data_IF_735484568352
#
_entry.id   IF_735484568352
#
_cell.length_a   1.000
_cell.length_b   1.000
_cell.length_c   1.000
_cell.angle_alpha   90.00
_cell.angle_beta   90.00
_cell.angle_gamma   90.00
#
_symmetry.space_group_name_H-M   'P 1'
#
loop_
_entity.id
_entity.type
_entity.pdbx_description
1 polymer ?
#
# COMPACT_ATOMS: atom_id res chain seq x y z
N UNK A 1 7.52 24.27 -25.29
CA UNK A 1 6.39 23.70 -24.65
C UNK A 1 5.20 23.53 -24.15
N UNK A 2 5.44 25.01 -24.37
CA UNK A 2 3.97 26.24 -23.57
C UNK A 2 2.37 26.08 -23.82
N UNK A 3 2.39 25.17 -25.31
CA UNK A 3 1.16 25.14 -25.76
C UNK A 3 0.48 24.04 -24.91
N UNK A 4 0.93 23.22 -24.61
CA UNK A 4 0.25 21.97 -23.35
C UNK A 4 -1.00 22.61 -22.09
N UNK A 5 -0.05 23.45 -21.62
CA UNK A 5 -0.26 24.23 -20.35
C UNK A 5 -1.73 25.00 -20.46
N UNK A 6 -2.06 25.56 -21.76
CA UNK A 6 -3.04 26.14 -21.81
C UNK A 6 -4.64 25.41 -22.19
N UNK A 7 -4.76 24.54 -22.00
CA UNK A 7 -5.41 23.17 -21.60
C UNK A 7 -5.74 23.17 -20.30
N UNK A 8 -5.17 23.47 -19.58
CA UNK A 8 -5.58 22.53 -17.92
C UNK A 8 -6.06 23.11 -17.37
N UNK A 9 -6.71 24.17 -17.30
CA UNK A 9 -7.78 24.66 -16.29
C UNK A 9 -7.33 25.09 -15.12
N UNK A 10 -5.68 25.20 -14.97
CA UNK A 10 -4.85 25.97 -13.82
C UNK A 10 -5.42 26.99 -13.82
N UNK A 11 -5.72 27.60 -12.80
CA UNK A 11 -6.51 28.95 -12.47
C UNK A 11 -5.02 29.44 -12.23
N UNK A 12 -4.49 30.70 -12.56
CA UNK A 12 -3.51 31.16 -12.84
C UNK A 12 -3.39 32.02 -11.47
N UNK A 13 -2.66 31.83 -10.21
CA UNK A 13 -2.89 32.32 -8.95
C UNK A 13 -2.58 31.62 -7.62
N UNK A 14 -2.15 30.31 -7.71
CA UNK A 14 -2.63 29.40 -7.27
C UNK A 14 -0.86 29.50 -6.52
N UNK A 15 -1.42 29.57 -4.52
CA UNK A 15 -0.16 29.60 -4.22
C UNK A 15 1.30 28.11 -4.78
N UNK A 16 2.36 28.73 -4.48
CA UNK A 16 3.62 27.34 -4.56
C UNK A 16 2.85 26.18 -4.01
N UNK A 17 2.77 25.22 -4.33
CA UNK A 17 3.15 23.88 -3.95
C UNK A 17 4.16 23.65 -2.76
N UNK A 18 3.67 23.37 -1.52
CA UNK A 18 4.34 23.25 -1.02
C UNK A 18 5.37 21.41 -0.86
N UNK A 19 6.53 21.02 -0.19
CA UNK A 19 7.23 19.87 0.18
C UNK A 19 6.15 19.01 0.39
N UNK A 20 5.18 19.43 1.55
CA UNK A 20 4.50 18.55 2.36
C UNK A 20 3.55 18.05 1.15
N UNK A 21 2.91 18.72 -0.14
CA UNK A 21 1.63 18.76 -0.52
C UNK A 21 2.03 17.58 -1.80
N UNK A 22 3.90 18.10 -2.29
CA UNK A 22 4.00 17.17 -2.89
C UNK A 22 4.51 16.15 -2.71
N UNK A 23 4.58 15.11 -1.47
CA UNK A 23 5.26 14.31 -0.50
C UNK A 23 3.82 13.77 -0.26
N UNK A 24 2.61 14.34 0.32
CA UNK A 24 1.22 13.30 -0.11
C UNK A 24 0.96 12.87 -1.62
N UNK A 25 1.25 13.86 -2.62
CA UNK A 25 0.86 13.52 -3.69
C UNK A 25 1.62 12.60 -4.42
N UNK A 26 3.13 12.65 -3.93
CA UNK A 26 3.79 11.41 -4.64
C UNK A 26 2.91 9.67 -3.46
N UNK A 27 2.95 10.08 -2.73
CA UNK A 27 2.49 8.67 -1.99
C UNK A 27 1.16 8.84 -2.83
N UNK A 28 0.08 8.97 -3.14
CA UNK A 28 -1.16 8.94 -3.81
C UNK A 28 -0.82 8.49 -5.29
N UNK A 29 0.60 8.47 -6.13
CA UNK A 29 0.73 8.28 -7.03
C UNK A 29 1.28 6.76 -6.54
N UNK A 30 1.98 6.31 -5.39
CA UNK A 30 2.37 5.36 -5.33
C UNK A 30 1.11 4.28 -4.54
N UNK A 31 0.66 4.61 -3.84
CA UNK A 31 -0.29 4.02 -2.81
C UNK A 31 -1.34 3.89 -3.48
N UNK A 32 -1.50 4.64 -4.42
CA UNK A 32 -3.25 4.55 -5.21
C UNK A 32 -4.38 5.95 -4.71
N UNK A 33 -4.45 5.17 -3.20
CA UNK A 33 -6.27 5.09 -2.66
C UNK A 33 -5.32 5.47 -1.22
N UNK A 34 -5.59 6.56 0.10
CA UNK A 34 -5.26 6.51 0.98
C UNK A 34 -6.64 7.24 1.60
N UNK A 35 -6.85 6.98 3.25
CA UNK A 35 -7.87 7.92 3.73
C UNK A 35 -7.10 9.47 4.54
N UNK A 36 -7.58 10.24 4.92
CA UNK A 36 -7.14 11.17 5.76
C UNK A 36 -6.14 10.46 7.00
N UNK A 37 -6.64 10.14 7.63
CA UNK A 37 -5.78 9.10 8.89
C UNK A 37 -4.47 8.29 8.48
N UNK A 38 -4.52 7.90 7.41
CA UNK A 38 -3.05 7.69 7.32
C UNK A 38 -1.97 8.50 6.40
N UNK A 39 -2.84 9.55 5.60
CA UNK A 39 -2.07 10.83 4.87
C UNK A 39 -1.44 11.47 6.46
N UNK A 40 -2.13 11.33 7.62
CA UNK A 40 -1.94 12.45 8.57
C UNK A 40 -1.27 11.64 9.67
N UNK A 41 -0.97 10.31 9.56
CA UNK A 41 0.19 9.50 9.98
C UNK A 41 1.47 9.40 9.72
N UNK A 42 1.74 10.06 7.99
CA UNK A 42 2.51 9.83 7.45
C UNK A 42 3.41 11.40 6.95
N UNK A 43 2.22 12.25 7.15
CA UNK A 43 2.82 13.87 6.97
C UNK A 43 2.01 14.78 7.72
N UNK A 44 1.50 14.58 8.88
CA UNK A 44 0.82 15.22 9.83
C UNK A 44 1.72 15.84 10.75
N UNK A 45 1.33 17.03 11.63
CA UNK A 45 1.27 17.43 12.63
C UNK A 45 0.98 16.78 13.50
N UNK A 46 2.23 16.49 14.75
CA UNK A 46 2.04 15.74 15.99
C UNK A 46 0.41 16.37 16.83
N UNK A 47 -0.54 15.30 17.26
CA UNK A 47 -1.73 15.86 18.17
C UNK A 47 -2.93 15.74 17.08
N UNK A 48 -4.31 15.85 17.87
CA UNK A 48 -5.41 16.18 17.46
C UNK A 48 -6.13 17.43 16.93
N UNK A 49 -4.87 18.47 16.68
CA UNK A 49 -5.08 19.55 15.67
C UNK A 49 -4.06 19.35 14.66
N UNK A 50 -3.26 18.88 14.81
CA UNK A 50 -2.72 18.50 13.27
C UNK A 50 -3.62 17.55 12.27
N UNK A 51 -4.65 16.89 13.18
CA UNK A 51 -5.44 16.21 12.12
C UNK A 51 -6.66 17.25 11.63
N UNK A 52 -6.92 18.07 12.24
CA UNK A 52 -7.65 19.27 11.66
C UNK A 52 -7.10 19.95 10.41
N UNK A 53 -5.69 20.47 11.34
CA UNK A 53 -5.22 21.02 9.69
C UNK A 53 -4.52 20.11 8.48
N UNK A 54 -4.39 19.07 8.62
CA UNK A 54 -3.50 17.86 7.39
C UNK A 54 -5.41 18.07 6.65
N UNK A 55 -7.23 18.37 7.43
CA UNK A 55 -7.89 17.81 6.60
C UNK A 55 -8.10 18.74 5.93
N UNK A 56 -7.92 20.33 6.20
CA UNK A 56 -7.69 21.69 5.71
C UNK A 56 -7.41 22.12 4.58
N UNK A 57 -6.13 21.20 4.70
CA UNK A 57 -4.86 20.90 3.63
C UNK A 57 -5.21 19.89 2.43
N UNK A 58 -5.80 18.88 2.83
CA UNK A 58 -6.64 18.02 1.71
C UNK A 58 -7.65 18.92 0.95
N UNK A 59 -8.41 19.56 1.56
CA UNK A 59 -9.73 19.99 0.97
C UNK A 59 -9.06 21.00 0.37
N UNK A 60 -8.21 22.15 0.70
CA UNK A 60 -7.37 22.98 -0.41
C UNK A 60 -6.68 22.24 -1.76
N UNK A 61 -5.96 20.90 -1.37
CA UNK A 61 -5.24 20.44 -2.52
C UNK A 61 -6.53 19.78 -3.51
N UNK A 62 -7.75 19.21 -3.11
CA UNK A 62 -9.37 19.00 -3.69
C UNK A 62 -9.36 20.15 -4.72
N UNK A 63 -9.88 21.46 -4.14
CA UNK A 63 -10.03 22.66 -4.80
C UNK A 63 -9.29 22.98 -5.60
N UNK A 64 -7.97 22.69 -5.61
CA UNK A 64 -6.78 23.51 -6.38
C UNK A 64 -7.00 21.66 -7.66
N UNK A 65 -7.46 21.23 -7.40
CA UNK A 65 -8.06 20.13 -8.31
C UNK A 65 -6.92 19.31 -8.48
N UNK A 66 -5.96 19.12 -7.57
CA UNK A 66 -4.51 18.21 -7.40
C UNK A 66 -5.09 16.23 -7.13
N UNK A 67 -6.12 16.52 -5.72
CA UNK A 67 -6.47 15.53 -5.90
C UNK A 67 -7.93 14.84 -5.89
N UNK A 68 -8.43 14.10 -5.52
CA UNK A 68 -9.76 13.89 -5.18
C UNK A 68 -10.12 13.42 -4.21
N UNK A 69 -11.57 13.32 -3.71
CA UNK A 69 -11.93 12.21 -2.60
C UNK A 69 -13.50 11.96 -2.72
N UNK A 70 -13.68 10.57 -2.01
CA UNK A 70 -14.74 10.03 -1.79
C UNK A 70 -15.15 9.50 -0.29
N UNK A 71 -16.03 9.34 0.31
CA UNK A 71 -16.26 8.95 1.66
C UNK A 71 -17.24 7.30 1.36
N UNK A 72 -16.62 6.15 1.81
CA UNK A 72 -17.89 4.89 1.00
C UNK A 72 -18.70 5.45 2.07
N UNK A 73 -18.78 5.34 3.21
CA UNK A 73 -20.41 5.44 4.07
C UNK A 73 -20.17 7.15 4.41
N UNK A 74 -21.50 7.10 5.26
CA UNK A 74 -21.45 8.35 6.40
C UNK A 74 -20.45 8.33 7.13
N UNK A 75 -20.00 7.50 7.80
CA UNK A 75 -19.14 6.99 9.25
C UNK A 75 -17.59 6.72 8.96
N UNK A 76 -17.31 6.95 7.70
CA UNK A 76 -15.92 5.86 7.65
C UNK A 76 -15.24 7.28 6.78
N UNK A 77 -13.58 7.50 6.78
CA UNK A 77 -13.23 8.62 6.40
C UNK A 77 -13.11 8.45 4.92
N UNK A 78 -13.41 9.85 4.61
CA UNK A 78 -12.85 10.57 3.87
C UNK A 78 -11.19 9.38 2.44
N UNK A 79 -11.54 8.89 1.67
CA UNK A 79 -9.97 8.29 0.98
C UNK A 79 -10.07 9.39 -0.10
N UNK A 80 -9.02 9.66 -0.58
CA UNK A 80 -8.41 10.40 -1.43
C UNK A 80 -7.51 9.57 -2.43
N UNK A 81 -7.09 9.83 -3.93
CA UNK A 81 -6.78 9.74 -5.28
C UNK A 81 -6.30 10.84 -5.57
N UNK A 82 -5.40 10.43 -6.23
CA UNK A 82 -4.34 11.30 -7.53
C UNK A 82 -5.08 11.52 -8.42
N UNK A 83 -5.44 13.46 -8.35
CA UNK A 83 -6.52 13.51 -9.82
C UNK A 83 -5.44 13.97 -10.99
N UNK A 84 -5.99 13.85 -12.46
CA UNK A 84 -5.17 13.93 -13.95
C UNK A 84 -4.69 15.33 -13.62
N UNK A 85 -5.20 16.38 -13.00
CA UNK A 85 -4.28 17.63 -12.53
C UNK A 85 -3.52 17.67 -11.66
N UNK A 86 -3.52 16.59 -10.78
CA UNK A 86 -2.25 16.57 -9.67
C UNK A 86 -1.57 15.59 -10.29
N UNK A 87 -1.86 14.16 -10.96
CA UNK A 87 -0.76 13.67 -11.77
C UNK A 87 0.56 15.07 -12.88
N UNK A 88 -0.34 15.57 -13.46
CA UNK A 88 0.66 16.41 -14.47
C UNK A 88 1.18 17.56 -14.11
N UNK A 89 0.94 17.78 -12.81
CA UNK A 89 1.73 18.88 -11.69
C UNK A 89 3.00 18.08 -10.99
N UNK A 90 2.54 16.69 -10.96
CA UNK A 90 4.11 16.11 -9.92
C UNK A 90 4.93 15.76 -11.21
N UNK A 91 4.45 15.24 -12.75
CA UNK A 91 5.11 15.18 -13.76
C UNK A 91 6.04 16.90 -14.16
N UNK A 92 5.25 17.36 -14.05
CA UNK A 92 6.03 19.07 -14.19
C UNK A 92 6.69 18.87 -13.41
N UNK A 93 7.28 18.75 -12.08
CA UNK A 93 7.69 19.07 -10.67
C UNK A 93 8.65 18.64 -10.27
N UNK A 94 8.24 17.22 -10.89
CA UNK A 94 9.52 15.80 -10.27
C UNK A 94 10.14 15.20 -11.13
N UNK A 95 9.96 15.59 -13.17
CA UNK A 95 10.51 14.76 -13.84
C UNK A 95 9.61 13.28 -13.91
N UNK A 96 8.93 13.20 -13.21
CA UNK A 96 8.39 11.95 -12.98
C UNK A 96 6.81 11.62 -14.23
N UNK A 97 7.59 10.81 -15.36
CA UNK A 97 6.56 10.53 -16.25
C UNK A 97 6.04 9.48 -15.92
N UNK A 98 4.50 9.42 -16.72
CA UNK A 98 3.79 8.33 -16.73
C UNK A 98 3.07 8.25 -15.35
N UNK A 99 2.74 9.13 -14.24
CA UNK A 99 2.02 9.65 -12.99
C UNK A 99 0.51 9.14 -13.55
N UNK A 100 0.00 7.40 -12.99
CA UNK A 100 -0.65 6.41 -13.60
C UNK A 100 -1.83 7.18 -12.38
N UNK A 101 -2.95 7.88 -12.93
CA UNK A 101 -4.46 8.27 -12.58
C UNK A 101 -5.43 6.78 -11.94
N UNK A 102 -6.12 6.80 -11.14
CA UNK A 102 -6.86 5.84 -10.80
C UNK A 102 -8.15 6.35 -10.93
N UNK A 103 -9.30 5.66 -10.98
CA UNK A 103 -10.28 5.63 -10.92
C UNK A 103 -10.92 4.86 -9.83
N UNK A 104 -12.20 5.90 -8.85
CA UNK A 104 -13.26 5.10 -8.17
C UNK A 104 -13.75 3.67 -7.98
N UNK A 105 -13.15 2.60 -7.77
CA UNK A 105 -13.61 1.24 -8.05
C UNK A 105 -13.93 0.52 -6.63
N UNK A 106 -14.44 -0.81 -6.51
CA UNK A 106 -14.56 -1.38 -5.90
C UNK A 106 -12.84 -2.33 -5.32
N UNK A 107 -12.11 -1.88 -6.22
CA UNK A 107 -10.61 -1.83 -5.76
C UNK A 107 -9.98 -1.29 -5.40
N UNK A 108 -10.24 0.15 -4.98
CA UNK A 108 -10.02 1.34 -4.16
C UNK A 108 -9.80 1.04 -2.47
N UNK A 109 -11.42 0.47 -2.05
CA UNK A 109 -11.13 -0.01 -0.49
C UNK A 109 -9.97 -1.00 -0.63
N UNK A 110 -9.08 -1.76 -1.24
CA UNK A 110 -8.15 -2.88 -0.91
C UNK A 110 -7.02 -1.99 -1.13
N UNK A 111 -7.15 -0.97 -2.31
CA UNK A 111 -5.84 -0.20 -2.05
C UNK A 111 -5.49 0.84 -0.78
N UNK A 112 -6.59 1.64 -0.25
CA UNK A 112 -6.58 1.43 1.02
C UNK A 112 -5.91 1.02 2.11
N UNK A 113 -6.54 -0.43 2.39
CA UNK A 113 -5.73 -1.27 3.30
C UNK A 113 -4.08 -1.66 2.54
N UNK A 114 -3.65 -1.85 1.64
CA UNK A 114 -2.48 -1.86 0.93
C UNK A 114 -1.58 -0.50 2.01
N UNK A 115 -2.39 0.64 1.51
CA UNK A 115 -1.81 1.80 2.34
C UNK A 115 -1.74 1.77 3.60
N UNK A 116 -2.64 0.73 4.37
CA UNK A 116 -2.21 0.77 6.06
C UNK A 116 -1.44 0.10 5.95
N UNK A 117 -1.09 -1.37 5.60
CA UNK A 117 0.41 -2.00 5.74
C UNK A 117 1.54 -1.24 5.73
N UNK A 118 1.62 -0.26 4.13
CA UNK A 118 2.79 0.74 4.02
C UNK A 118 2.79 1.75 5.56
N UNK A 119 1.85 2.52 5.40
CA UNK A 119 1.45 3.15 6.83
C UNK A 119 2.20 2.60 8.08
N UNK A 120 1.79 1.53 8.74
CA UNK A 120 2.12 0.33 9.55
C UNK A 120 3.79 0.58 9.45
N UNK A 121 4.35 0.09 8.54
CA UNK A 121 5.33 -0.17 8.64
C UNK A 121 6.46 0.92 8.18
N UNK A 122 6.15 1.94 7.87
CA UNK A 122 6.95 3.36 7.36
C UNK A 122 7.25 3.75 9.29
N UNK A 123 5.75 3.66 9.78
CA UNK A 123 5.60 4.30 10.99
C UNK A 123 6.27 3.42 12.35
N UNK A 124 6.11 2.26 12.15
CA UNK A 124 6.75 1.37 13.17
C UNK A 124 8.24 1.93 13.76
N UNK A 125 9.02 1.66 12.82
CA UNK A 125 10.63 1.51 13.12
C UNK A 125 11.05 2.80 11.89
N UNK A 126 11.63 3.53 12.25
CA UNK A 126 12.33 4.52 11.25
C UNK A 126 13.47 3.66 10.98
N UNK A 127 13.52 3.55 9.19
CA UNK A 127 14.73 2.66 8.55
C UNK A 127 14.09 1.41 8.23
N UNK A 128 13.06 0.39 8.70
CA UNK A 128 12.80 -1.04 8.42
C UNK A 128 12.22 -1.22 7.27
N UNK A 129 11.42 0.24 6.30
CA UNK A 129 11.22 -0.28 5.58
C UNK A 129 11.66 0.41 4.20
N UNK A 130 12.27 -0.33 3.25
CA UNK A 130 13.55 0.48 2.38
C UNK A 130 12.27 0.90 0.68
N UNK A 131 11.99 -0.64 0.73
CA UNK A 131 11.11 -0.60 -1.03
C UNK A 131 9.71 -0.81 -0.98
N UNK A 132 8.86 -0.67 -1.07
CA UNK A 132 7.61 -0.84 -1.34
C UNK A 132 6.81 -0.58 -2.77
N UNK A 133 6.46 -1.17 -3.78
CA UNK A 133 6.09 -1.60 -4.72
C UNK A 133 4.58 -2.18 -4.93
N UNK A 134 3.40 -1.49 -5.24
CA UNK A 134 2.02 -2.04 -5.49
C UNK A 134 1.97 -2.69 -6.75
N UNK A 135 1.46 -4.01 -6.85
CA UNK A 135 1.28 -4.75 -7.90
C UNK A 135 2.22 -5.11 -8.52
N UNK A 136 3.79 -5.01 -8.47
CA UNK A 136 4.29 -5.61 -8.96
C UNK A 136 4.29 -6.96 -10.00
N UNK A 137 4.84 -7.05 -10.99
CA UNK A 137 4.51 -8.41 -11.88
C UNK A 137 6.08 -9.74 -11.86
N UNK A 138 5.88 -10.31 -11.03
CA UNK A 138 6.70 -11.42 -11.13
C UNK A 138 6.35 -12.59 -12.02
N UNK A 139 6.59 -12.73 -12.76
CA UNK A 139 6.00 -14.23 -13.86
C UNK A 139 4.56 -14.22 -13.84
N UNK A 140 4.25 -15.24 -13.12
CA UNK A 140 2.77 -15.26 -13.33
C UNK A 140 2.26 -14.89 -11.87
N UNK A 141 2.56 -14.58 -10.81
CA UNK A 141 2.50 -13.64 -9.59
C UNK A 141 2.55 -12.15 -9.58
N UNK A 142 1.50 -11.81 -9.13
CA UNK A 142 1.21 -10.28 -9.23
C UNK A 142 0.79 -10.23 -7.50
N UNK A 143 1.90 -10.30 -6.33
CA UNK A 143 1.25 -9.64 -5.12
C UNK A 143 0.52 -8.47 -5.25
N UNK A 144 -0.22 -7.91 -4.20
CA UNK A 144 -0.82 -6.74 -3.54
C UNK A 144 0.56 -5.58 -3.35
N UNK A 145 1.28 -6.16 -2.98
CA UNK A 145 2.58 -5.70 -3.30
C UNK A 145 3.85 -6.37 -2.77
N UNK A 146 5.14 -5.79 -3.21
CA UNK A 146 6.05 -6.51 -2.99
C UNK A 146 7.00 -5.63 -1.77
N UNK A 147 7.44 -6.11 -1.01
CA UNK A 147 7.80 -5.38 0.18
C UNK A 147 9.37 -5.32 0.49
N UNK A 148 10.26 -4.63 0.69
CA UNK A 148 11.63 -4.67 1.13
C UNK A 148 12.10 -4.13 2.31
N UNK A 149 12.44 -4.98 3.22
CA UNK A 149 12.96 -4.60 4.92
C UNK A 149 14.35 -4.53 5.05
N UNK A 150 14.73 -3.73 6.19
CA UNK A 150 15.92 -4.09 6.47
C UNK A 150 15.59 -4.40 8.06
N UNK A 151 15.49 -6.17 8.48
CA UNK A 151 15.51 -6.35 9.50
C UNK A 151 16.62 -6.70 10.53
N UNK A 152 16.89 -6.23 11.34
CA UNK A 152 18.04 -6.84 12.30
C UNK A 152 19.41 -6.35 11.72
N UNK A 153 19.58 -5.73 10.81
CA UNK A 153 20.67 -4.90 9.50
C UNK A 153 20.38 -6.14 8.39
N UNK A 154 19.87 -7.00 8.38
CA UNK A 154 19.59 -7.90 7.24
C UNK A 154 18.32 -7.78 6.51
N UNK A 155 18.93 -7.73 5.13
CA UNK A 155 17.85 -7.32 3.89
C UNK A 155 16.76 -8.68 4.31
N UNK A 156 15.49 -8.14 3.90
CA UNK A 156 14.79 -9.33 4.20
C UNK A 156 13.68 -8.79 2.89
N UNK A 157 13.44 -9.52 2.21
CA UNK A 157 12.21 -8.93 1.07
C UNK A 157 10.47 -10.18 1.93
N UNK A 158 9.34 -9.72 1.20
CA UNK A 158 7.73 -9.90 1.46
C UNK A 158 6.80 -10.02 0.33
N UNK A 159 6.67 -10.66 -0.32
CA UNK A 159 5.10 -10.63 -1.00
C UNK A 159 3.84 -10.12 0.06
N UNK A 160 3.40 -9.23 -0.13
CA UNK A 160 2.40 -8.93 0.66
C UNK A 160 0.95 -9.54 0.03
N UNK A 161 -0.23 -10.20 0.66
CA UNK A 161 -1.27 -10.48 0.01
C UNK A 161 -2.46 -10.03 1.07
N UNK A 162 -3.13 -8.96 0.52
CA UNK A 162 -4.83 -8.52 1.23
C UNK A 162 -5.63 -9.58 0.96
N UNK A 163 -6.42 -9.93 2.01
CA UNK A 163 -8.12 -11.22 1.96
C UNK A 163 -9.33 -10.23 2.61
N UNK A 164 -9.80 -9.71 1.77
CA UNK A 164 -11.30 -9.09 1.95
C UNK A 164 -12.21 -10.06 2.21
N UNK A 165 -12.00 -10.76 1.80
CA UNK A 165 -12.95 -11.97 2.21
C UNK A 165 -14.15 -12.27 1.11
N UNK A 166 -13.64 -11.55 -0.23
CA UNK A 166 -14.35 -11.64 -1.44
C UNK A 166 -13.96 -12.67 -2.34
N UNK A 167 -13.22 -13.71 -2.08
CA UNK A 167 -12.24 -14.90 -2.85
C UNK A 167 -12.89 -16.32 -2.07
N UNK A 168 -13.52 -17.21 -3.02
CA UNK A 168 -13.65 -18.55 -1.92
C UNK A 168 -12.73 -19.54 -1.56
N UNK A 169 -13.13 -20.36 -0.90
CA UNK A 169 -11.60 -20.97 -0.27
C UNK A 169 -10.92 -21.67 -1.31
N UNK A 170 -12.04 -22.36 -2.34
CA UNK A 170 -11.56 -23.35 -3.42
C UNK A 170 -10.85 -22.17 -4.42
N UNK A 171 -10.91 -20.66 -4.43
CA UNK A 171 -10.73 -20.11 -5.80
C UNK A 171 -8.59 -19.98 -4.78
N UNK A 172 -8.81 -19.34 -3.16
CA UNK A 172 -7.68 -18.94 -2.86
C UNK A 172 -7.05 -20.20 -2.67
N UNK A 173 -6.70 -21.48 -2.11
CA UNK A 173 -6.09 -22.45 -2.37
C UNK A 173 -4.98 -23.14 -3.85
N UNK A 174 -6.70 -23.61 -4.54
CA UNK A 174 -6.51 -24.44 -6.07
C UNK A 174 -5.76 -22.99 -6.85
N UNK A 175 -5.87 -21.68 -7.12
CA UNK A 175 -5.46 -20.58 -7.78
C UNK A 175 -5.03 -19.97 -7.41
N UNK A 176 -4.65 -19.61 -6.46
CA UNK A 176 -4.06 -18.15 -5.78
C UNK A 176 -2.79 -18.95 -5.25
N UNK A 177 -2.81 -19.63 -4.19
CA UNK A 177 -1.94 -20.23 -3.15
C UNK A 177 -1.16 -20.99 -4.25
N UNK A 178 -1.31 -21.90 -4.71
CA UNK A 178 -1.14 -22.89 -6.46
C UNK A 178 -0.41 -22.35 -7.08
N UNK A 179 -0.25 -21.12 -7.36
CA UNK A 179 0.40 -19.89 -8.20
C UNK A 179 1.31 -19.70 -7.43
N UNK A 180 1.53 -19.57 -6.30
CA UNK A 180 2.96 -18.98 -5.09
C UNK A 180 3.77 -20.30 -5.05
N UNK A 181 2.93 -21.71 -4.91
CA UNK A 181 3.63 -22.96 -4.80
C UNK A 181 4.47 -22.84 -5.73
N UNK A 182 4.03 -22.78 -7.06
CA UNK A 182 4.70 -23.30 -8.15
C UNK A 182 5.58 -22.59 -8.46
N UNK A 183 5.52 -20.83 -8.37
CA UNK A 183 6.63 -19.98 -8.31
C UNK A 183 8.25 -20.01 -7.19
N UNK A 184 7.85 -20.40 -5.81
CA UNK A 184 8.59 -21.11 -5.06
C UNK A 184 9.30 -22.07 -5.32
N UNK A 185 8.18 -23.34 -6.18
CA UNK A 185 9.40 -24.61 -6.86
C UNK A 185 9.95 -24.30 -7.84
N UNK A 186 10.05 -23.43 -8.48
CA UNK A 186 10.51 -22.99 -9.69
C UNK A 186 11.97 -22.13 -9.59
N UNK A 187 11.93 -21.59 -8.24
CA UNK A 187 13.08 -20.46 -7.41
C UNK A 187 13.91 -20.97 -6.33
N UNK A 188 13.33 -22.79 -6.42
CA UNK A 188 13.78 -23.30 -5.02
C UNK A 188 15.82 -22.78 -4.69
N UNK A 189 16.37 -22.88 -5.86
CA UNK A 189 17.85 -22.60 -5.56
C UNK A 189 18.07 -21.45 -5.33
N UNK A 190 17.28 -20.15 -5.78
CA UNK A 190 17.82 -18.72 -5.24
C UNK A 190 17.61 -18.76 -3.84
N UNK A 191 18.86 -18.54 -2.84
CA UNK A 191 19.10 -17.89 -1.41
C UNK A 191 17.77 -16.99 -0.84
N UNK A 192 17.55 -15.97 -1.58
CA UNK A 192 17.11 -14.63 -1.31
C UNK A 192 15.36 -14.28 -2.12
N UNK A 193 14.85 -15.46 -1.96
CA UNK A 193 13.37 -15.94 -1.86
C UNK A 193 12.43 -14.93 -1.10
N UNK A 194 11.51 -14.04 -1.33
CA UNK A 194 10.38 -13.08 -0.64
C UNK A 194 9.61 -14.31 0.25
N UNK A 195 9.37 -13.94 1.41
CA UNK A 195 8.38 -14.51 2.45
C UNK A 195 6.83 -14.12 2.12
N UNK A 196 5.69 -14.92 2.01
CA UNK A 196 4.90 -14.14 2.35
C UNK A 196 3.86 -14.04 3.46
N UNK A 197 3.66 -13.06 3.12
CA UNK A 197 2.42 -12.04 4.48
C UNK A 197 1.06 -12.24 3.99
N UNK A 198 -0.02 -12.70 4.35
CA UNK A 198 -1.46 -12.87 4.39
C UNK A 198 -1.64 -11.74 5.17
N UNK A 199 -2.65 -11.30 5.24
CA UNK A 199 -3.01 -9.67 5.87
C UNK A 199 -4.90 -10.00 5.71
N UNK A 200 -5.76 -10.28 6.66
CA UNK A 200 -6.65 -11.15 6.42
C UNK A 200 -7.97 -9.91 7.33
N UNK A 201 -9.22 -9.79 7.27
CA UNK A 201 -9.53 -9.06 7.87
C UNK A 201 -10.39 -10.25 9.28
N UNK A 202 -10.32 -11.20 9.27
CA UNK A 202 -11.38 -11.73 10.09
C UNK A 202 -10.23 -13.35 10.62
N UNK A 203 -10.67 -13.60 11.89
CA UNK A 203 -9.98 -15.02 12.75
C UNK A 203 -10.24 -15.88 11.63
N UNK A 204 -11.43 -16.00 10.87
CA UNK A 204 -11.90 -17.64 10.68
C UNK A 204 -11.13 -17.36 9.28
N UNK A 205 -10.62 -16.39 8.27
CA UNK A 205 -9.90 -16.26 7.13
C UNK A 205 -8.46 -16.51 7.76
N UNK A 206 -7.90 -15.52 8.65
CA UNK A 206 -6.78 -16.10 8.75
C UNK A 206 -6.63 -18.30 9.59
N UNK A 207 -7.50 -18.42 10.13
CA UNK A 207 -7.31 -19.86 10.27
C UNK A 207 -7.41 -20.83 9.14
N UNK A 208 -8.63 -20.46 8.06
CA UNK A 208 -8.22 -21.01 6.27
C UNK A 208 -6.98 -20.62 5.82
N UNK A 209 -6.34 -19.57 5.82
CA UNK A 209 -4.96 -19.38 5.13
C UNK A 209 -3.91 -20.32 5.52
N UNK A 210 -4.00 -20.12 7.26
CA UNK A 210 -2.78 -21.04 7.97
C UNK A 210 -2.83 -22.51 7.67
N UNK A 211 -4.16 -22.80 7.31
CA UNK A 211 -4.28 -24.39 7.00
C UNK A 211 -3.78 -24.55 5.16
N UNK A 212 -4.52 -23.67 4.59
CA UNK A 212 -3.65 -23.39 3.21
C UNK A 212 -2.27 -23.51 2.96
N UNK A 213 -1.35 -22.63 3.74
CA UNK A 213 0.21 -22.43 4.15
C UNK A 213 0.65 -23.14 4.36
N UNK A 214 0.07 -23.98 5.56
CA UNK A 214 0.56 -25.50 5.93
C UNK A 214 0.91 -26.98 4.83
N UNK A 215 -0.76 -26.85 4.30
CA UNK A 215 -0.63 -27.62 3.53
C UNK A 215 0.17 -27.66 1.88
N UNK A 216 0.42 -26.66 1.62
CA UNK A 216 1.38 -26.18 0.72
C UNK A 216 3.15 -25.68 0.74
N UNK A 217 3.38 -26.06 2.83
CA UNK A 217 4.32 -25.92 3.44
C UNK A 217 5.53 -24.07 2.68
N UNK A 218 4.32 -23.17 2.78
CA UNK A 218 4.69 -22.47 1.74
C UNK A 218 5.41 -21.15 3.29
N UNK A 219 6.81 -20.41 2.81
CA UNK A 219 7.47 -19.61 3.97
C UNK A 219 6.53 -18.46 4.04
N UNK A 220 5.55 -18.99 4.82
CA UNK A 220 4.20 -17.98 4.89
C UNK A 220 3.79 -17.89 6.18
N UNK A 221 3.24 -16.37 6.80
CA UNK A 221 2.55 -16.20 7.63
C UNK A 221 1.29 -15.47 7.08
N UNK A 222 -0.31 -15.68 8.33
CA UNK A 222 -1.18 -15.20 8.24
C UNK A 222 -1.53 -14.03 9.75
N UNK A 223 -1.91 -13.05 8.96
CA UNK A 223 -2.22 -12.27 10.31
C UNK A 223 -4.07 -11.64 10.00
N UNK A 224 -4.58 -11.03 10.91
CA UNK A 224 -5.49 -10.26 11.00
C UNK A 224 -5.11 -8.89 11.14
N UNK A 225 -5.98 -7.96 10.25
CA UNK A 225 -5.55 -6.81 9.88
C UNK A 225 -5.23 -5.45 11.49
N UNK A 226 -5.67 -6.09 12.50
CA UNK A 226 -5.83 -5.88 13.32
C UNK A 226 -4.41 -6.54 14.52
N UNK A 227 -4.47 -7.63 14.26
CA UNK A 227 -2.96 -7.81 14.57
C UNK A 227 -1.90 -7.23 13.95
N UNK A 228 -2.05 -7.35 12.85
CA UNK A 228 -0.67 -6.44 12.18
C UNK A 228 -0.70 -4.99 12.88
N UNK A 229 -1.51 -4.09 12.70
CA UNK A 229 -1.60 -2.67 13.07
C UNK A 229 -0.95 -2.60 14.44
N UNK A 230 -1.69 -3.71 14.87
CA UNK A 230 -1.18 -3.52 16.88
C UNK A 230 0.53 -4.03 16.74
N UNK A 231 1.04 -4.70 16.24
CA UNK A 231 2.41 -5.14 15.85
C UNK A 231 2.50 -5.38 14.55
N UNK A 232 2.98 -4.54 13.83
CA UNK A 232 3.52 -4.82 12.33
C UNK A 232 4.99 -5.56 12.54
N UNK A 233 6.39 -4.71 13.38
CA UNK A 233 7.73 -5.35 13.45
C UNK A 233 7.50 -6.62 14.00
N UNK A 234 7.08 -7.08 14.75
CA UNK A 234 6.60 -8.38 15.37
C UNK A 234 6.26 -9.57 14.34
N UNK A 235 4.91 -9.07 13.80
CA UNK A 235 4.32 -9.95 12.20
C UNK A 235 5.56 -10.38 11.19
N UNK A 236 6.35 -9.32 10.94
CA UNK A 236 7.21 -9.49 9.63
C UNK A 236 8.75 -10.27 10.47
N UNK A 237 8.93 -10.42 12.16
CA UNK A 237 10.16 -10.62 12.49
C UNK A 237 9.59 -12.45 12.34
N UNK A 238 8.49 -12.67 12.89
CA UNK A 238 7.85 -14.08 13.09
C UNK A 238 8.39 -14.58 11.74
N UNK A 239 8.31 -13.90 10.31
CA UNK A 239 8.29 -14.49 8.92
C UNK A 239 9.77 -14.45 9.14
N UNK A 240 10.69 -13.73 9.03
CA UNK A 240 12.37 -14.01 9.02
C UNK A 240 12.91 -15.38 9.54
N UNK A 241 12.47 -15.60 11.11
CA UNK A 241 12.47 -16.91 11.82
C UNK A 241 12.39 -17.91 10.64
N UNK A 242 10.91 -18.55 10.06
CA UNK A 242 10.47 -19.45 9.26
C UNK A 242 11.43 -19.83 8.06
N UNK A 243 12.14 -18.48 7.97
CA UNK A 243 13.33 -18.86 6.75
C UNK A 243 14.65 -19.45 7.26
N UNK A 244 15.05 -19.33 8.78
CA UNK A 244 15.98 -19.91 8.97
C UNK A 244 15.72 -21.29 10.06
N UNK A 245 14.68 -22.01 9.40
CA UNK A 245 14.64 -23.14 10.17
C UNK A 245 14.61 -23.69 8.98
N UNK A 246 14.13 -24.00 8.04
CA UNK A 246 13.65 -24.51 6.84
C UNK A 246 15.17 -25.06 5.75
#
# INVERSE_FOLDING_TARGET
MDKLYASSGIPAGSSPMSERESNIMLALARLRFMTTRQIHQLYGYAGSHGLSVTRRRLHEMESAGWVKSWQPSKYEQKIYYLSRGGALELEYRNGAEGVRTFRKSERSIHYSLIAEVFVRLRTADPGILRAFDVEPKFEKIVPDAYVELALDSRPFALFLELDRNTESAGYLRDVKMEKYRNWYATKAASSALPSLLVVTSTEYRKTLFDRIIEHYGLPAACYTIDEFVLSPVPCVRSLSRLRSES
#
